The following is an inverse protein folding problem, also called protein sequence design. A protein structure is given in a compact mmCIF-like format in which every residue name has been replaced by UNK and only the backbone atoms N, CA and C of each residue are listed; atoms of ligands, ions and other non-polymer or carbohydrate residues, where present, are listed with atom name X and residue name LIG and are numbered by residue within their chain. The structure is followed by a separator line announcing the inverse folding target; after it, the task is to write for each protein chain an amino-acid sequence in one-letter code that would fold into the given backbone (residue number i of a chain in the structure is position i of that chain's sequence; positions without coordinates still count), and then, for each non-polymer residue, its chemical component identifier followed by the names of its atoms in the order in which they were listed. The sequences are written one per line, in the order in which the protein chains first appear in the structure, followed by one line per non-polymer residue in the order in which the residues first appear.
data_IF_907435965749
#
_entry.id   IF_907435965749
#
_cell.length_a   1.000
_cell.length_b   1.000
_cell.length_c   1.000
_cell.angle_alpha   90.00
_cell.angle_beta   90.00
_cell.angle_gamma   90.00
#
_symmetry.space_group_name_H-M   'P 1'
#
loop_
_entity.id
_entity.type
_entity.pdbx_description
1 polymer ?
#
# COMPACT_ATOMS: atom_id res chain seq x y z
N UNK A 1 1.22 -12.48 5.50
CA UNK A 1 1.46 -11.67 6.14
C UNK A 1 1.85 -10.18 5.84
N UNK A 2 1.74 -8.83 6.68
CA UNK A 2 2.09 -7.45 6.69
C UNK A 2 2.87 -6.73 5.35
N UNK A 3 2.59 -6.84 4.44
CA UNK A 3 3.94 -6.10 3.72
C UNK A 3 4.07 -4.74 4.02
N UNK A 4 3.54 -4.31 5.14
CA UNK A 4 4.09 -2.69 5.50
C UNK A 4 4.37 -2.77 6.99
N UNK A 5 4.72 -4.11 7.53
CA UNK A 5 5.73 -4.47 8.88
C UNK A 5 7.13 -4.12 8.24
N UNK A 6 7.66 -2.71 9.39
CA UNK A 6 9.01 -2.68 8.52
C UNK A 6 10.29 -3.13 7.96
N UNK A 7 9.96 -4.44 9.03
CA UNK A 7 10.98 -5.38 8.27
C UNK A 7 10.70 -6.17 7.26
N UNK A 8 9.34 -6.15 6.56
CA UNK A 8 9.15 -6.83 5.47
C UNK A 8 8.93 -5.47 4.47
N UNK A 9 9.01 -4.34 4.80
CA UNK A 9 9.38 -3.27 3.81
C UNK A 9 10.20 -3.45 3.11
N UNK A 10 11.71 -3.62 4.09
CA UNK A 10 12.97 -3.72 3.62
C UNK A 10 13.50 -4.71 2.76
N UNK A 11 12.46 -6.34 3.31
CA UNK A 11 12.56 -7.29 2.30
C UNK A 11 12.16 -7.02 0.73
N UNK A 12 10.88 -6.70 0.95
CA UNK A 12 10.39 -5.96 -0.24
C UNK A 12 10.72 -4.98 -1.12
N UNK A 13 11.85 -3.51 -0.81
CA UNK A 13 12.12 -2.92 -1.91
C UNK A 13 12.85 -3.32 -2.69
N UNK A 14 14.20 -4.16 -3.00
CA UNK A 14 15.03 -4.39 -3.80
C UNK A 14 13.85 -5.38 -4.76
N UNK A 15 12.88 -6.33 -4.41
CA UNK A 15 12.15 -6.61 -5.06
C UNK A 15 11.06 -6.34 -6.03
N UNK A 16 10.45 -5.05 -5.45
CA UNK A 16 9.66 -3.93 -6.50
C UNK A 16 10.47 -3.05 -7.00
N UNK A 17 11.85 -2.79 -6.42
CA UNK A 17 12.90 -1.96 -7.91
C UNK A 17 13.36 -2.69 -9.23
N UNK A 18 12.93 -4.02 -8.73
CA UNK A 18 13.56 -4.91 -9.58
C UNK A 18 12.58 -4.99 -10.82
N UNK A 19 11.22 -5.53 -9.98
CA UNK A 19 10.17 -5.34 -11.03
C UNK A 19 9.65 -3.95 -12.06
N UNK A 20 9.94 -3.12 -11.04
CA UNK A 20 9.60 -1.87 -12.24
C UNK A 20 10.16 -1.69 -12.84
N UNK A 21 11.74 -1.88 -12.88
CA UNK A 21 12.98 -2.18 -13.88
C UNK A 21 12.62 -2.99 -14.71
N UNK A 22 12.73 -3.99 -14.40
CA UNK A 22 12.15 -5.15 -15.76
C UNK A 22 11.06 -5.15 -16.29
N UNK A 23 9.99 -4.61 -15.62
CA UNK A 23 8.78 -5.27 -15.82
C UNK A 23 7.62 -3.49 -15.98
N UNK A 24 7.89 -2.93 -16.46
CA UNK A 24 7.55 -1.50 -16.40
C UNK A 24 6.02 -1.43 -16.80
N UNK A 25 5.62 -1.92 -17.83
CA UNK A 25 3.99 -2.00 -17.74
C UNK A 25 2.80 -2.99 -16.94
N UNK A 26 3.81 -3.60 -16.08
CA UNK A 26 2.92 -4.17 -15.52
C UNK A 26 2.62 -3.43 -13.91
N UNK A 27 1.25 -3.45 -13.62
CA UNK A 27 0.45 -3.02 -12.70
C UNK A 27 1.17 -3.59 -10.85
N UNK A 28 1.43 -2.81 -10.12
CA UNK A 28 1.56 -3.23 -8.94
C UNK A 28 0.75 -2.88 -7.63
N UNK A 29 0.07 -3.74 -7.15
CA UNK A 29 -1.49 -4.00 -5.94
C UNK A 29 -0.46 -4.09 -4.45
N UNK A 30 -0.75 -3.96 -3.53
CA UNK A 30 -0.51 -4.46 -2.36
C UNK A 30 -1.67 -3.81 -1.67
N UNK A 31 -1.65 -4.74 -0.27
CA UNK A 31 -3.07 -4.69 0.17
C UNK A 31 -2.38 -4.32 1.77
N UNK A 32 -2.75 -3.69 2.75
CA UNK A 32 -1.87 -3.59 3.75
C UNK A 32 -3.24 -3.22 4.85
N UNK A 33 -3.21 -3.40 6.41
CA UNK A 33 -3.84 -3.19 7.30
C UNK A 33 -4.07 -1.87 7.96
N UNK A 34 -2.76 -1.33 7.75
CA UNK A 34 -2.53 0.04 8.13
C UNK A 34 -3.17 1.06 7.35
N UNK A 35 -3.89 2.28 8.00
CA UNK A 35 -4.31 3.51 6.67
C UNK A 35 -3.29 4.45 5.67
N UNK A 36 -2.79 4.74 5.05
CA UNK A 36 -2.38 5.54 4.46
C UNK A 36 -1.60 7.02 5.33
N UNK A 37 -2.67 7.25 6.20
CA UNK A 37 -2.24 8.44 6.94
C UNK A 37 -1.44 7.80 8.39
N UNK A 38 -1.43 6.53 8.41
CA UNK A 38 -0.27 5.94 9.62
C UNK A 38 0.64 5.94 8.48
N UNK A 39 1.04 5.47 7.59
CA UNK A 39 2.31 5.37 6.83
C UNK A 39 2.99 6.34 6.66
N UNK A 40 2.22 8.07 6.52
CA UNK A 40 2.71 9.38 6.49
C UNK A 40 3.41 9.54 7.77
N UNK A 41 2.80 8.85 9.16
CA UNK A 41 3.16 9.58 10.02
C UNK A 41 4.13 8.91 10.74
N UNK A 42 5.53 9.79 11.19
CA UNK A 42 6.53 9.65 11.49
C UNK A 42 6.34 9.22 12.97
N UNK A 43 5.51 8.93 13.95
CA UNK A 43 5.31 8.28 14.99
C UNK A 43 4.46 7.50 15.25
N UNK A 44 3.73 6.87 13.28
CA UNK A 44 3.30 5.35 14.03
C UNK A 44 4.09 4.35 13.50
N UNK A 45 3.61 2.93 13.62
CA UNK A 45 4.38 2.05 14.02
C UNK A 45 5.15 1.61 12.34
N UNK A 46 4.41 1.99 11.61
CA UNK A 46 4.89 1.37 10.40
C UNK A 46 5.15 2.01 9.25
N UNK A 47 5.85 3.17 9.53
CA UNK A 47 6.75 4.18 9.04
C UNK A 47 7.96 4.03 9.52
N UNK A 48 9.17 3.61 8.37
CA UNK A 48 10.46 4.13 8.54
C UNK A 48 11.17 3.94 7.10
N UNK A 49 12.46 4.19 7.30
CA UNK A 49 13.21 5.06 6.37
C UNK A 49 12.84 4.43 5.07
N UNK A 50 12.35 3.19 4.23
CA UNK A 50 11.76 2.66 3.44
C UNK A 50 10.64 2.91 2.65
N UNK A 51 9.89 3.62 3.33
CA UNK A 51 8.06 3.83 2.86
C UNK A 51 7.84 4.44 1.77
N UNK A 52 8.41 6.01 2.05
CA UNK A 52 8.30 6.29 0.87
C UNK A 52 8.58 6.17 -0.56
N UNK A 53 9.79 5.15 -0.57
CA UNK A 53 9.78 5.08 -1.99
C UNK A 53 9.07 3.30 -2.04
N UNK A 54 8.26 2.29 -0.96
CA UNK A 54 8.10 1.56 -1.48
C UNK A 54 6.80 2.32 -1.78
N UNK A 55 5.70 2.95 -1.37
CA UNK A 55 4.88 3.41 -1.93
C UNK A 55 5.12 4.30 -3.54
N UNK A 56 6.12 4.77 -3.54
CA UNK A 56 6.36 5.29 -4.77
C UNK A 56 6.43 4.41 -6.04
N UNK A 57 6.99 3.17 -5.55
CA UNK A 57 6.96 1.85 -6.32
C UNK A 57 5.80 0.67 -7.06
N UNK A 58 3.96 1.59 -5.76
CA UNK A 58 2.93 0.81 -6.28
C UNK A 58 2.31 1.81 -7.23
N UNK A 59 1.25 1.07 -7.75
CA UNK A 59 -0.13 1.75 -8.09
C UNK A 59 -1.10 1.80 -8.09
N UNK A 60 -1.19 0.90 -6.72
CA UNK A 60 -2.66 0.82 -5.93
C UNK A 60 -2.16 0.71 -4.62
N UNK A 61 -2.41 0.92 -3.67
CA UNK A 61 -2.90 0.60 -1.86
C UNK A 61 -4.31 0.06 -2.10
N UNK A 62 -4.45 -0.67 -1.44
CA UNK A 62 -5.87 -1.49 -0.49
C UNK A 62 -5.23 -1.47 0.99
N UNK A 63 -6.30 -0.05 1.83
CA UNK A 63 -5.53 0.27 2.99
C UNK A 63 -6.90 -0.09 3.80
N UNK A 64 -5.95 -0.39 5.49
CA UNK A 64 -6.98 -0.05 6.58
C UNK A 64 -7.41 -1.85 6.84
N UNK A 65 -7.61 -1.90 8.19
CA UNK A 65 -7.58 -2.89 8.44
C UNK A 65 -9.30 -3.72 8.02
N UNK A 66 -8.95 -5.31 7.88
CA UNK A 66 -10.09 -5.65 7.50
C UNK A 66 -10.92 -5.57 9.18
N UNK A 67 -11.98 -5.89 8.84
CA UNK A 67 -13.27 -5.48 9.77
C UNK A 67 -14.29 -6.48 9.52
N UNK A 68 -14.33 -7.60 10.06
CA UNK A 68 -15.52 -8.56 9.86
C UNK A 68 -16.85 -8.18 9.86
N UNK A 69 -17.23 -7.17 10.99
CA UNK A 69 -18.29 -6.50 10.75
C UNK A 69 -18.60 -5.88 9.33
N UNK A 70 -17.97 -5.28 8.86
CA UNK A 70 -18.53 -4.52 7.81
C UNK A 70 -17.83 -5.71 6.35
N UNK A 71 -18.05 -6.59 6.64
CA UNK A 71 -17.66 -7.69 5.25
C UNK A 71 -18.85 -7.29 4.38
N UNK A 72 -18.12 -7.66 3.13
CA UNK A 72 -19.52 -7.40 2.11
C UNK A 72 -18.94 -8.56 0.71
N UNK A 73 -19.12 -9.49 0.55
CA UNK A 73 -18.96 -10.18 -0.77
C UNK A 73 -18.75 -9.60 -1.84
N UNK A 74 -20.09 -8.85 -2.18
CA UNK A 74 -19.84 -7.48 -3.16
C UNK A 74 -18.82 -6.52 -3.56
N UNK A 75 -17.93 -6.49 -2.56
CA UNK A 75 -17.54 -5.28 -2.66
C UNK A 75 -15.91 -5.96 -3.56
N UNK A 76 -15.01 -4.79 -4.88
CA UNK A 76 -14.36 -5.63 -5.43
C UNK A 76 -13.41 -4.82 -4.97
N UNK A 77 -11.97 -5.90 -4.83
CA UNK A 77 -10.29 -5.81 -4.73
C UNK A 77 -10.47 -5.06 -3.40
N UNK A 78 -11.16 -5.45 -2.18
CA UNK A 78 -11.20 -5.38 -0.94
C UNK A 78 -12.22 -5.79 -0.10
N UNK A 79 -11.89 -6.45 1.48
CA UNK A 79 -12.75 -7.64 2.09
C UNK A 79 -13.14 -6.28 3.34
N UNK A 80 -13.80 -5.36 3.53
CA UNK A 80 -14.64 -4.67 4.10
C UNK A 80 -14.99 -3.05 3.60
N UNK A 81 -15.80 -2.75 4.12
CA UNK A 81 -15.95 -1.26 3.38
C UNK A 81 -15.31 -0.71 3.73
N UNK A 82 -14.91 -0.13 5.28
CA UNK A 82 -13.75 0.49 5.36
C UNK A 82 -12.38 0.44 4.85
N UNK A 83 -12.06 -0.36 3.79
CA UNK A 83 -10.72 -0.62 3.29
C UNK A 83 -10.83 0.31 2.42
N UNK A 84 -10.28 1.21 1.70
CA UNK A 84 -10.02 2.13 0.62
C UNK A 84 -9.08 1.42 -0.67
N UNK A 85 -9.41 2.07 -1.73
CA UNK A 85 -8.25 1.58 -2.84
C UNK A 85 -8.00 2.85 -3.16
N UNK A 86 -6.66 3.01 -2.85
CA UNK A 86 -6.15 4.37 -3.63
C UNK A 86 -5.22 4.38 -4.49
N UNK A 87 -5.38 5.12 -5.37
CA UNK A 87 -4.76 5.29 -6.36
C UNK A 87 -3.31 6.15 -6.25
N UNK A 88 -2.08 5.55 -6.26
CA UNK A 88 -0.80 5.98 -5.50
C UNK A 88 -0.66 6.98 -5.93
N UNK A 89 0.34 6.73 -7.37
CA UNK A 89 0.96 8.17 -8.23
C UNK A 89 -0.40 9.20 -8.30
N UNK A 90 -1.63 9.15 -8.35
CA UNK A 90 -2.28 10.27 -8.16
C UNK A 90 -2.40 10.97 -6.96
N UNK A 91 -2.45 10.77 -5.82
CA UNK A 91 -2.75 10.67 -4.36
C UNK A 91 -1.27 11.08 -4.05
N UNK A 92 0.24 10.69 -4.17
CA UNK A 92 1.30 11.05 -3.74
C UNK A 92 1.43 12.86 -5.19
N UNK A 93 1.29 12.27 -6.19
CA UNK A 93 1.54 13.90 -7.14
C UNK A 93 -0.48 14.02 -7.89
N UNK A 94 -0.54 14.82 -6.84
CA UNK A 94 -2.14 15.46 -7.26
C UNK A 94 -1.92 16.48 -8.73
N UNK A 95 -2.69 16.38 -9.66
CA UNK A 95 -3.17 17.24 -10.94
C UNK A 95 -3.54 18.44 -10.84
N UNK A 96 -3.04 19.50 -10.70
CA UNK A 96 -3.87 20.91 -10.42
C UNK A 96 -4.31 21.35 -12.02
#
# INVERSE_FOLDING_TARGET
GEPFEPKNQRALLPFLRRVRRELPQKTIWSFTGFTWEELHDPAAYPRCEVTDELLSLLDVLVDGRYVDALHDISLRFRGSSNQRIIDVPKTLHPAF
#
